data_IF_070877709793
#
_entry.id   IF_070877709793
#
_cell.length_a   1.000
_cell.length_b   1.000
_cell.length_c   1.000
_cell.angle_alpha   90.00
_cell.angle_beta   90.00
_cell.angle_gamma   90.00
#
_symmetry.space_group_name_H-M   'P 1'
#
loop_
_entity.id
_entity.type
_entity.pdbx_description
1 polymer ?
#
# COMPACT_ATOMS: atom_id res chain seq x y z
N UNK A 1 -37.23 6.94 43.50
CA UNK A 1 -37.08 6.48 42.65
C UNK A 1 -36.75 6.85 40.88
N UNK A 2 -37.32 8.26 40.79
CA UNK A 2 -36.45 8.28 39.16
C UNK A 2 -35.32 8.94 39.10
N UNK A 3 -34.91 9.65 40.17
CA UNK A 3 -33.28 10.34 40.12
C UNK A 3 -32.31 9.17 39.91
N UNK A 4 -32.09 8.14 40.22
CA UNK A 4 -31.53 7.42 40.63
C UNK A 4 -31.67 6.08 39.11
N UNK A 5 -32.36 6.12 38.27
CA UNK A 5 -32.49 5.74 37.30
C UNK A 5 -31.71 5.96 35.88
N UNK A 6 -32.06 7.34 36.52
CA UNK A 6 -31.65 8.49 35.08
C UNK A 6 -29.61 9.08 35.54
N UNK A 7 -29.34 8.91 36.60
CA UNK A 7 -27.93 8.74 36.87
C UNK A 7 -27.03 7.08 36.11
N UNK A 8 -27.69 5.92 35.60
CA UNK A 8 -27.42 4.97 35.52
C UNK A 8 -27.46 5.08 34.08
N UNK A 9 -28.09 5.53 33.10
CA UNK A 9 -28.21 5.74 31.73
C UNK A 9 -27.27 6.98 31.13
N UNK A 10 -26.69 7.32 31.91
CA UNK A 10 -25.52 8.51 31.49
C UNK A 10 -24.47 8.14 31.71
N UNK A 11 -24.14 7.36 32.15
CA UNK A 11 -22.53 6.67 32.92
C UNK A 11 -22.01 5.75 31.53
N UNK A 12 -23.53 4.76 31.28
CA UNK A 12 -23.76 3.69 30.52
C UNK A 12 -23.03 4.58 28.74
N UNK A 13 -23.76 5.64 28.32
CA UNK A 13 -22.99 6.33 27.39
C UNK A 13 -21.96 6.82 26.67
N UNK A 14 -21.40 7.35 28.18
CA UNK A 14 -19.82 7.81 28.06
C UNK A 14 -18.30 6.82 28.27
N UNK A 15 -18.89 5.68 28.85
CA UNK A 15 -17.98 4.45 28.82
C UNK A 15 -17.86 3.56 27.10
N UNK A 16 -19.15 3.70 26.32
CA UNK A 16 -19.20 3.62 25.11
C UNK A 16 -18.60 4.47 24.05
N UNK A 17 -18.43 5.85 24.41
CA UNK A 17 -17.59 6.43 23.82
C UNK A 17 -15.71 6.23 23.78
N UNK A 18 -15.60 6.24 24.74
CA UNK A 18 -14.22 6.07 24.81
C UNK A 18 -13.41 4.81 24.74
N UNK A 19 -13.85 3.86 24.29
CA UNK A 19 -13.40 2.61 23.53
C UNK A 19 -12.68 2.47 22.42
N UNK A 20 -14.02 3.22 21.22
CA UNK A 20 -14.16 3.66 20.02
C UNK A 20 -12.72 4.46 19.46
N UNK A 21 -12.77 5.16 20.40
CA UNK A 21 -11.19 6.29 19.91
C UNK A 21 -10.01 5.55 19.57
N UNK A 22 -9.63 4.34 20.37
CA UNK A 22 -8.00 3.95 20.13
C UNK A 22 -7.95 2.87 19.14
N UNK A 23 -9.27 2.55 18.91
CA UNK A 23 -9.33 1.55 17.87
C UNK A 23 -9.21 1.99 16.57
N UNK A 24 -9.92 3.54 16.34
CA UNK A 24 -9.88 4.18 15.46
C UNK A 24 -8.45 4.31 14.85
N UNK A 25 -7.82 5.01 15.69
CA UNK A 25 -6.34 5.17 16.08
C UNK A 25 -5.25 4.30 15.28
N UNK A 26 -5.80 3.39 15.99
CA UNK A 26 -4.96 1.50 15.61
C UNK A 26 -4.84 1.15 14.96
N UNK A 27 -6.31 1.33 13.79
CA UNK A 27 -6.79 1.55 12.27
C UNK A 27 -5.81 2.42 11.00
N UNK A 28 -6.13 3.49 11.27
CA UNK A 28 -5.25 4.13 10.33
C UNK A 28 -3.78 4.26 10.68
N UNK A 29 -2.68 4.12 11.93
CA UNK A 29 -2.06 4.08 12.35
C UNK A 29 -0.98 2.92 11.19
N UNK A 30 -1.78 2.15 10.84
CA UNK A 30 -1.37 0.33 10.39
C UNK A 30 -1.33 0.91 8.68
N UNK A 31 -2.03 1.70 8.50
CA UNK A 31 -1.91 1.95 7.14
C UNK A 31 -0.63 2.54 6.13
N UNK A 32 0.73 2.91 6.36
CA UNK A 32 1.65 3.41 6.38
C UNK A 32 2.63 2.08 5.92
N UNK A 33 2.99 2.15 4.35
CA UNK A 33 4.01 0.91 4.12
C UNK A 33 5.27 1.26 4.86
N UNK A 34 5.31 -0.09 5.16
CA UNK A 34 6.95 -0.12 5.40
C UNK A 34 7.86 -1.22 4.77
N UNK A 35 8.53 -0.10 4.16
CA UNK A 35 9.70 -0.75 3.11
C UNK A 35 11.39 -0.77 3.60
N UNK A 36 11.72 -1.94 3.84
CA UNK A 36 12.63 -2.57 4.02
C UNK A 36 13.66 -3.34 3.15
N UNK A 37 14.53 -2.38 2.35
CA UNK A 37 15.43 -2.12 1.22
C UNK A 37 17.22 -3.22 1.44
N UNK A 38 17.16 -4.56 0.87
CA UNK A 38 18.53 -4.71 0.78
C UNK A 38 19.33 -4.79 -0.59
N UNK A 39 20.36 -4.27 -0.83
CA UNK A 39 20.90 -4.11 -2.13
C UNK A 39 22.32 -4.96 -2.23
N UNK A 40 22.68 -6.07 -1.51
CA UNK A 40 23.70 -6.85 -1.53
C UNK A 40 24.36 -7.43 -2.31
N UNK A 41 22.79 -7.93 -3.17
CA UNK A 41 22.67 -8.77 -4.28
C UNK A 41 22.42 -8.12 -5.80
N UNK A 42 22.78 -6.77 -5.75
CA UNK A 42 22.36 -5.59 -6.84
C UNK A 42 23.35 -6.32 -8.09
N UNK A 43 23.30 -6.13 -9.21
CA UNK A 43 24.43 -6.42 -9.95
C UNK A 43 23.74 -6.06 -11.52
N UNK A 44 24.72 -5.77 -12.35
CA UNK A 44 26.16 -5.65 -12.33
C UNK A 44 26.81 -4.19 -11.24
N UNK A 45 25.94 -3.25 -11.03
CA UNK A 45 26.33 -2.45 -10.66
C UNK A 45 25.91 -1.73 -9.00
N UNK A 46 26.36 -1.81 -7.81
CA UNK A 46 26.57 -1.09 -6.80
C UNK A 46 25.23 -0.26 -6.39
N UNK A 47 24.37 -0.32 -5.89
CA UNK A 47 23.44 0.70 -5.90
C UNK A 47 23.70 1.51 -4.26
N UNK A 48 24.84 2.59 -4.67
CA UNK A 48 24.64 4.00 -3.81
C UNK A 48 23.61 4.29 -2.05
N UNK A 49 23.57 4.78 -1.44
CA UNK A 49 23.14 4.84 -0.58
C UNK A 49 21.75 6.46 -0.82
N UNK A 50 22.31 6.83 -1.64
CA UNK A 50 21.12 8.05 -2.34
C UNK A 50 20.55 7.75 -3.05
N UNK A 51 21.02 6.34 -3.61
CA UNK A 51 19.84 5.64 -4.55
C UNK A 51 18.95 4.85 -3.96
N UNK A 52 19.60 4.28 -3.10
CA UNK A 52 19.02 3.26 -1.87
C UNK A 52 17.71 4.10 -1.02
N UNK A 53 18.25 5.49 -0.66
CA UNK A 53 17.20 6.12 0.04
C UNK A 53 15.72 6.70 -0.90
N UNK A 54 16.68 6.76 -2.06
CA UNK A 54 15.11 7.49 -2.93
C UNK A 54 14.38 6.39 -3.58
N UNK A 55 15.06 4.94 -3.46
CA UNK A 55 14.03 3.58 -4.01
C UNK A 55 13.31 3.48 -2.65
N UNK A 56 13.80 3.33 -1.70
CA UNK A 56 13.02 3.21 -0.57
C UNK A 56 12.05 4.02 -0.25
N UNK A 57 12.18 5.73 -0.49
CA UNK A 57 10.87 6.73 -0.67
C UNK A 57 10.04 6.12 -1.42
N UNK A 58 10.35 5.89 -2.97
CA UNK A 58 9.73 6.14 -3.62
C UNK A 58 8.64 5.05 -4.22
N UNK A 59 9.27 4.06 -3.87
CA UNK A 59 8.74 1.99 -3.53
C UNK A 59 7.45 2.45 -2.65
N UNK A 60 7.98 2.90 -1.41
CA UNK A 60 6.88 3.48 -0.40
C UNK A 60 5.48 4.24 -0.82
N UNK A 61 6.25 5.77 -1.92
CA UNK A 61 5.09 6.11 -2.29
C UNK A 61 4.21 5.38 -3.40
N UNK A 62 4.87 5.03 -3.97
CA UNK A 62 4.38 3.49 -4.95
C UNK A 62 3.05 2.94 -4.20
N UNK A 63 3.04 2.07 -3.36
CA UNK A 63 2.42 1.60 -2.42
C UNK A 63 0.75 2.08 -1.84
N UNK A 64 1.57 3.54 -0.76
CA UNK A 64 0.38 4.41 -0.57
C UNK A 64 -0.37 5.15 -2.07
N UNK A 65 0.30 4.83 -3.48
CA UNK A 65 -0.88 5.51 -3.98
C UNK A 65 -1.47 4.26 -4.55
N UNK A 66 -1.54 2.71 -4.69
CA UNK A 66 -2.10 2.28 -4.92
C UNK A 66 -3.19 1.82 -4.06
N UNK A 67 -3.03 1.54 -2.37
CA UNK A 67 -4.14 1.70 -1.57
C UNK A 67 -4.70 3.02 -2.03
N UNK A 68 -4.47 4.81 -2.14
CA UNK A 68 -5.27 5.23 -2.06
C UNK A 68 -6.08 5.46 -3.53
N UNK A 69 -5.43 4.85 -4.48
CA UNK A 69 -6.42 4.58 -5.70
C UNK A 69 -7.44 3.56 -5.55
N UNK A 70 -7.37 2.38 -5.25
CA UNK A 70 -8.02 1.30 -4.69
C UNK A 70 -9.44 2.26 -3.80
N UNK A 71 -9.04 3.06 -2.66
CA UNK A 71 -9.89 2.57 -1.59
C UNK A 71 -10.71 4.21 -2.00
N UNK A 72 -10.37 4.84 -3.29
CA UNK A 72 -11.21 5.88 -3.69
C UNK A 72 -11.49 6.06 -4.80
N UNK A 73 -10.72 4.57 -5.59
CA UNK A 73 -11.71 4.53 -7.18
C UNK A 73 -11.24 6.08 -8.01
N UNK A 74 -9.91 6.71 -7.47
CA UNK A 74 -9.27 7.86 -8.73
C UNK A 74 -8.26 7.05 -9.06
N UNK A 75 -7.66 7.67 -10.35
CA UNK A 75 -6.66 7.28 -10.68
C UNK A 75 -5.04 8.50 -10.59
N UNK A 76 -5.72 9.36 -10.32
CA UNK A 76 -4.54 10.57 -9.90
C UNK A 76 -3.21 10.03 -9.43
N UNK A 77 -3.10 9.68 -8.07
CA UNK A 77 -2.26 8.89 -7.39
C UNK A 77 -1.65 8.26 -8.04
N UNK A 78 -1.58 7.24 -8.85
CA UNK A 78 -1.08 6.49 -9.76
C UNK A 78 -0.08 6.74 -10.93
N UNK A 79 -0.82 8.31 -11.37
CA UNK A 79 0.26 8.78 -12.27
C UNK A 79 1.53 9.55 -12.02
N UNK A 80 1.56 9.56 -10.69
CA UNK A 80 2.86 9.64 -9.78
C UNK A 80 3.66 9.12 -9.35
N UNK A 81 3.30 7.87 -9.24
CA UNK A 81 4.26 7.27 -9.03
C UNK A 81 4.47 5.91 -9.92
N UNK A 82 3.81 5.88 -11.37
CA UNK A 82 3.63 4.22 -11.64
C UNK A 82 3.58 5.24 -13.63
N UNK A 83 4.34 4.43 -14.04
CA UNK A 83 4.25 4.52 -15.66
C UNK A 83 4.50 3.01 -16.38
N UNK A 84 3.92 3.01 -17.75
CA UNK A 84 4.13 1.87 -18.64
C UNK A 84 2.86 1.08 -18.12
N UNK A 85 3.69 -0.50 -18.34
CA UNK A 85 2.67 -1.90 -17.85
C UNK A 85 1.54 -1.43 -16.48
N UNK A 86 2.59 -1.43 -15.62
CA UNK A 86 2.34 -1.29 -13.91
C UNK A 86 1.09 0.24 -14.24
N UNK A 87 1.21 1.00 -14.42
CA UNK A 87 0.12 2.22 -14.58
C UNK A 87 -1.06 1.43 -15.32
N UNK A 88 -0.79 1.09 -16.67
CA UNK A 88 -1.89 0.11 -17.36
C UNK A 88 -2.54 -0.66 -16.84
N UNK A 89 -2.51 -1.59 -15.78
CA UNK A 89 -3.03 -2.74 -15.03
C UNK A 89 -3.81 -2.14 -13.48
N UNK A 90 -2.82 -1.56 -13.09
CA UNK A 90 -3.59 -1.05 -12.07
C UNK A 90 -4.69 -0.17 -12.30
N UNK A 91 -4.64 0.88 -13.37
CA UNK A 91 -5.55 1.90 -14.04
C UNK A 91 -6.96 0.77 -13.87
N UNK A 92 -6.75 -0.19 -14.82
CA UNK A 92 -7.92 -1.03 -15.14
C UNK A 92 -8.30 -1.76 -14.04
N UNK A 93 -7.58 -2.35 -12.79
CA UNK A 93 -8.07 -2.89 -11.84
C UNK A 93 -9.16 -1.88 -11.18
N UNK A 94 -8.44 -0.53 -10.90
CA UNK A 94 -9.75 0.69 -10.75
C UNK A 94 -10.37 0.67 -11.31
N UNK A 95 -10.95 1.26 -12.36
CA UNK A 95 -11.98 1.01 -13.42
C UNK A 95 -12.85 -0.34 -13.15
N UNK A 96 -12.04 -1.85 -13.04
CA UNK A 96 -13.10 -2.73 -12.94
C UNK A 96 -13.67 -2.65 -11.46
N UNK A 97 -13.03 -2.12 -10.65
CA UNK A 97 -13.86 -2.50 -9.67
C UNK A 97 -14.64 -1.31 -9.13
N UNK A 98 -14.74 -0.05 -9.78
CA UNK A 98 -15.34 0.93 -9.83
C UNK A 98 -16.55 0.80 -10.39
N UNK A 99 -16.47 0.22 -11.71
CA UNK A 99 -17.81 -0.61 -12.45
C UNK A 99 -18.59 -0.95 -11.61
N UNK A 100 -18.26 -2.07 -10.74
CA UNK A 100 -19.25 -3.09 -10.17
C UNK A 100 -19.30 -2.37 -8.71
N UNK A 101 -19.00 -1.00 -8.28
CA UNK A 101 -19.69 -0.40 -7.38
C UNK A 101 -18.97 -0.43 -5.57
N UNK A 102 -17.84 -1.43 -6.48
CA UNK A 102 -16.67 -1.88 -5.24
C UNK A 102 -15.53 -1.05 -5.13
N UNK A 103 -14.99 -1.16 -3.43
CA UNK A 103 -13.67 -0.39 -3.29
C UNK A 103 -12.90 -1.26 -2.77
N UNK A 104 -11.52 -1.28 -2.95
CA UNK A 104 -10.76 -2.25 -2.27
C UNK A 104 -9.62 -1.32 -0.97
N UNK A 105 -9.76 -1.98 0.12
CA UNK A 105 -9.04 -1.47 1.41
C UNK A 105 -7.88 -2.36 1.18
N UNK A 106 -6.43 -1.57 1.35
CA UNK A 106 -4.96 -2.15 1.46
C UNK A 106 -4.33 -1.72 2.99
N UNK A 107 -4.80 -2.55 4.10
CA UNK A 107 -3.48 -2.80 5.28
C UNK A 107 -2.58 -3.85 4.93
N UNK A 108 -1.19 -2.87 4.93
CA UNK A 108 0.12 -3.06 4.90
C UNK A 108 0.54 -3.24 6.16
N UNK A 109 1.58 -4.47 6.11
CA UNK A 109 1.98 -4.73 7.10
C UNK A 109 3.64 -4.95 6.79
N UNK A 110 4.19 -4.58 5.88
CA UNK A 110 5.39 -4.53 5.55
C UNK A 110 5.97 -5.44 3.93
N UNK A 111 7.12 -4.46 3.74
CA UNK A 111 7.42 -4.99 2.66
C UNK A 111 9.00 -5.60 2.37
N UNK A 112 9.40 -6.74 2.46
CA UNK A 112 11.15 -7.12 2.75
C UNK A 112 11.24 -6.73 0.47
N UNK A 113 12.14 -5.88 0.62
CA UNK A 113 12.26 -5.81 -0.32
C UNK A 113 14.25 -6.47 -0.88
N UNK A 114 14.51 -6.79 -2.11
CA UNK A 114 15.58 -7.37 -2.24
C UNK A 114 15.53 -6.95 -3.85
N UNK A 115 16.90 -5.76 -4.11
CA UNK A 115 17.62 -5.32 -5.22
C UNK A 115 17.90 -7.08 -6.01
N UNK A 116 17.66 -6.93 -6.74
CA UNK A 116 18.15 -8.35 -7.95
C UNK A 116 19.35 -7.63 -9.00
N UNK A 117 18.77 -6.62 -9.70
CA UNK A 117 19.37 -6.15 -10.80
C UNK A 117 19.74 -4.51 -10.82
N UNK A 118 20.45 -3.87 -11.33
CA UNK A 118 21.11 -2.79 -10.97
C UNK A 118 21.66 -2.57 -12.28
N UNK A 119 20.93 -1.29 -13.23
CA UNK A 119 21.76 -1.05 -14.62
C UNK A 119 22.72 -0.45 -14.27
N UNK A 120 23.32 -0.95 -15.43
CA UNK A 120 24.94 -0.28 -15.17
C UNK A 120 24.96 1.41 -15.64
N UNK A 121 24.37 1.89 -16.14
CA UNK A 121 24.02 3.22 -16.45
C UNK A 121 23.24 3.74 -15.32
N UNK A 122 22.40 3.19 -14.30
CA UNK A 122 21.50 3.55 -12.91
C UNK A 122 20.18 3.65 -13.36
N UNK A 123 20.01 3.29 -14.61
CA UNK A 123 18.83 4.02 -15.00
C UNK A 123 17.55 3.15 -14.46
N UNK A 124 17.44 1.84 -14.32
CA UNK A 124 16.47 0.67 -13.98
C UNK A 124 17.43 -0.10 -12.67
N UNK A 125 16.04 -0.63 -12.13
CA UNK A 125 16.48 -1.24 -10.44
C UNK A 125 15.14 -2.41 -10.97
N UNK A 126 15.73 -3.47 -10.37
CA UNK A 126 14.51 -4.89 -10.46
C UNK A 126 14.89 -5.02 -8.93
N UNK A 127 13.51 -5.25 -8.07
CA UNK A 127 13.00 -5.29 -7.31
C UNK A 127 12.03 -6.74 -6.86
N UNK A 128 12.45 -7.45 -6.29
CA UNK A 128 12.04 -8.89 -5.70
C UNK A 128 11.55 -8.23 -3.97
N UNK A 129 10.03 -8.37 -4.20
CA UNK A 129 9.14 -7.99 -2.73
C UNK A 129 8.61 -9.08 -2.57
N UNK A 130 8.55 -9.01 -1.09
CA UNK A 130 7.59 -9.84 -0.40
C UNK A 130 7.00 -9.44 0.62
N UNK A 131 6.03 -8.54 0.43
CA UNK A 131 4.56 -7.85 0.64
C UNK A 131 3.85 -8.76 1.73
N UNK A 132 3.74 -8.46 3.11
CA UNK A 132 2.20 -9.09 3.86
C UNK A 132 1.08 -7.95 3.75
N UNK A 133 0.43 -8.02 3.22
CA UNK A 133 -1.11 -7.18 3.19
C UNK A 133 -2.08 -8.16 3.19
N UNK A 134 -2.98 -7.46 4.16
CA UNK A 134 -4.66 -7.76 4.04
C UNK A 134 -5.38 -6.77 2.93
N UNK A 135 -6.08 -7.86 2.18
CA UNK A 135 -6.84 -6.95 0.96
C UNK A 135 -8.20 -7.30 1.60
N UNK A 136 -9.36 -6.12 1.49
CA UNK A 136 -10.60 -6.07 1.95
C UNK A 136 -11.01 -5.28 0.79
N UNK A 137 -12.61 -5.99 0.33
CA UNK A 137 -12.67 -5.37 -0.71
C UNK A 137 -14.34 -5.13 0.35
N UNK A 138 -14.92 -3.84 -0.43
CA UNK A 138 -16.09 -3.65 0.19
C UNK A 138 -17.25 -2.71 -0.75
N UNK A 139 -18.21 -3.06 -0.55
CA UNK A 139 -19.24 -2.80 -0.70
C UNK A 139 -20.49 -1.74 -0.08
N UNK A 140 -20.60 -0.81 -0.85
CA UNK A 140 -20.77 0.26 0.23
C UNK A 140 -20.58 1.41 1.71
N UNK A 141 -19.36 0.64 1.55
CA UNK A 141 -18.71 0.72 2.60
C UNK A 141 -18.09 -0.30 4.04
N UNK A 142 -19.64 -1.26 3.29
CA UNK A 142 -19.28 -2.79 4.19
C UNK A 142 -18.12 -3.45 3.61
N UNK A 143 -17.50 -4.35 4.35
CA UNK A 143 -16.16 -5.10 4.16
C UNK A 143 -16.84 -6.47 4.15
N UNK A 144 -16.99 -6.88 2.57
CA UNK A 144 -17.95 -7.94 1.93
C UNK A 144 -16.61 -9.62 1.96
N UNK A 145 -15.67 -9.16 2.07
CA UNK A 145 -14.19 -9.90 1.90
C UNK A 145 -12.96 -9.76 2.15
N UNK A 146 -12.07 -10.64 3.07
CA UNK A 146 -10.85 -9.77 3.93
C UNK A 146 -10.03 -11.32 3.34
N UNK A 147 -9.11 -10.85 2.98
CA UNK A 147 -7.81 -11.71 2.62
C UNK A 147 -6.14 -11.43 3.30
N UNK A 148 -5.84 -11.99 4.02
CA UNK A 148 -4.38 -11.59 4.43
C UNK A 148 -3.84 -12.86 3.92
N UNK A 149 -2.59 -11.95 3.46
CA UNK A 149 -1.79 -13.05 2.21
C UNK A 149 -0.25 -12.57 2.43
N UNK A 150 0.70 -13.19 2.56
CA UNK A 150 2.41 -12.78 1.82
C UNK A 150 2.36 -13.35 0.21
N UNK A 151 2.50 -11.90 -0.34
CA UNK A 151 2.59 -12.01 -1.94
C UNK A 151 4.16 -11.93 -2.10
N UNK A 152 4.71 -12.11 -3.35
CA UNK A 152 5.93 -12.13 -3.72
C UNK A 152 5.41 -11.14 -5.26
N UNK A 153 6.06 -9.90 -5.31
CA UNK A 153 6.11 -9.39 -6.64
C UNK A 153 7.84 -8.81 -6.90
N UNK A 154 7.57 -9.43 -8.64
CA UNK A 154 8.83 -8.51 -8.76
C UNK A 154 8.32 -7.20 -9.04
N UNK A 155 9.18 -5.96 -9.25
CA UNK A 155 8.80 -4.84 -9.87
C UNK A 155 10.11 -4.02 -10.35
N UNK A 156 10.01 -3.35 -11.35
CA UNK A 156 10.97 -2.83 -12.70
C UNK A 156 11.01 -1.48 -12.06
N UNK A 157 12.06 -0.26 -11.38
CA UNK A 157 11.59 1.02 -11.32
C UNK A 157 12.74 1.62 -12.08
N UNK A 158 12.46 3.04 -12.86
CA UNK A 158 13.21 3.58 -13.67
C UNK A 158 13.50 4.99 -13.10
N UNK A 159 14.28 5.50 -13.45
CA UNK A 159 14.26 6.66 -12.88
C UNK A 159 13.37 8.16 -14.11
N UNK A 160 13.42 9.17 -13.22
CA UNK A 160 12.20 10.00 -14.20
C UNK A 160 12.28 11.73 -13.28
N UNK A 161 13.14 12.41 -13.80
CA UNK A 161 12.93 13.43 -13.85
C UNK A 161 13.84 13.59 -11.88
N UNK A 162 12.74 13.77 -10.91
CA UNK A 162 13.54 13.94 -9.87
C UNK A 162 13.26 12.53 -9.16
N UNK A 163 12.49 11.57 -9.35
CA UNK A 163 12.07 10.15 -8.75
C UNK A 163 12.15 9.09 -9.34
N UNK A 164 12.24 7.77 -8.88
CA UNK A 164 11.59 6.62 -9.57
C UNK A 164 10.50 6.29 -9.64
N UNK A 165 10.31 5.52 -10.74
CA UNK A 165 8.79 5.25 -10.93
C UNK A 165 8.61 3.58 -11.26
N UNK A 166 7.70 3.26 -10.55
CA UNK A 166 7.52 1.51 -11.04
C UNK A 166 6.53 1.36 -12.45
N UNK A 167 7.56 0.85 -13.38
CA UNK A 167 7.27 0.49 -14.79
C UNK A 167 6.46 -0.92 -14.67
N UNK A 168 7.06 -1.94 -13.78
CA UNK A 168 6.35 -2.99 -14.11
C UNK A 168 6.28 -3.47 -12.77
N UNK A 169 4.74 -4.45 -12.34
CA UNK A 169 4.34 -5.01 -10.82
C UNK A 169 3.68 -6.25 -11.04
N UNK A 170 4.58 -6.61 -10.99
CA UNK A 170 4.16 -8.84 -11.43
C UNK A 170 3.88 -9.25 -9.80
N UNK A 171 2.50 -9.83 -9.71
CA UNK A 171 2.54 -10.96 -8.29
C UNK A 171 3.19 -12.26 -9.28
N UNK A 172 4.05 -12.56 -8.54
CA UNK A 172 4.05 -14.55 -8.72
C UNK A 172 3.16 -15.22 -8.10
N UNK A 173 2.64 -15.84 -9.34
CA UNK A 173 0.89 -17.27 -8.69
C UNK A 173 2.12 -18.17 -7.95
N UNK A 174 1.63 -18.34 -6.94
CA UNK A 174 2.24 -19.67 -6.37
C UNK A 174 1.37 -20.92 -6.88
#
# INVERSE_FOLDING_TARGET
MKLARMLILTIGVVLAISGAVPLLKRILADTKPSVQLEVKNAQPREVEDVTQNAIVRDYTLAWQAVGAALANNTLQPLNENFAGFALEKLTQRVKDQKQNGLTTRIVDHGHKVEAIFYSPDGAAIELKDTASIETQVLDGGTVIHSDQAQIQYYAVMTGAEDRWKVRVLESVAR
#
